data_IF_071337415733
#
_entry.id   IF_071337415733
#
_cell.length_a   1.000
_cell.length_b   1.000
_cell.length_c   1.000
_cell.angle_alpha   90.00
_cell.angle_beta   90.00
_cell.angle_gamma   90.00
#
_symmetry.space_group_name_H-M   'P 1'
#
loop_
_entity.id
_entity.type
_entity.pdbx_description
1 polymer ?
#
# COMPACT_ATOMS: atom_id res chain seq x y z
N UNK A 1 13.83 -10.74 -20.03
CA UNK A 1 14.24 -9.49 -19.18
C UNK A 1 14.11 -10.17 -18.26
N UNK A 2 15.45 -9.73 -17.48
CA UNK A 2 15.84 -10.34 -16.30
C UNK A 2 15.11 -10.06 -15.24
N UNK A 3 14.50 -10.49 -13.77
CA UNK A 3 14.10 -9.76 -13.25
C UNK A 3 14.71 -8.95 -12.11
N UNK A 4 15.40 -8.04 -12.30
CA UNK A 4 16.36 -7.47 -11.71
C UNK A 4 16.26 -7.25 -10.23
N UNK A 5 15.24 -7.48 -9.54
CA UNK A 5 14.42 -7.27 -8.73
C UNK A 5 13.73 -8.42 -8.07
N UNK A 6 14.12 -9.14 -6.97
CA UNK A 6 12.77 -10.23 -6.43
C UNK A 6 12.31 -9.53 -5.19
N UNK A 7 10.66 -8.94 -5.36
CA UNK A 7 10.23 -8.76 -4.87
C UNK A 7 9.81 -9.70 -3.56
N UNK A 8 9.85 -10.77 -3.79
CA UNK A 8 9.54 -11.32 -2.27
C UNK A 8 10.58 -11.97 -1.68
N UNK A 9 11.55 -11.88 -1.79
CA UNK A 9 13.23 -12.00 -1.19
C UNK A 9 13.32 -11.73 0.26
N UNK A 10 13.61 -12.17 0.91
CA UNK A 10 13.82 -12.17 2.05
C UNK A 10 15.28 -11.42 2.57
N UNK A 11 15.25 -10.29 3.56
CA UNK A 11 16.22 -9.61 4.04
C UNK A 11 17.60 -10.64 5.00
N UNK A 12 18.38 -10.45 4.03
CA UNK A 12 19.71 -11.08 5.26
C UNK A 12 20.52 -9.57 4.94
N UNK A 13 21.60 -9.54 6.82
CA UNK A 13 21.87 -8.24 6.80
C UNK A 13 23.37 -9.10 6.43
N UNK A 14 23.98 -9.85 6.06
CA UNK A 14 24.79 -10.45 5.25
C UNK A 14 25.25 -9.81 3.89
N UNK A 15 24.04 -9.51 3.71
CA UNK A 15 23.79 -8.86 1.85
C UNK A 15 24.57 -7.57 1.75
N UNK A 16 25.44 -7.83 0.87
CA UNK A 16 25.99 -6.14 0.29
C UNK A 16 25.05 -5.46 -0.71
N UNK A 17 24.26 -6.40 -1.00
CA UNK A 17 23.26 -6.22 -2.28
C UNK A 17 21.98 -4.96 -1.90
N UNK A 18 21.81 -4.27 -2.30
CA UNK A 18 20.43 -3.69 -2.11
C UNK A 18 19.05 -4.68 -1.58
N UNK A 19 18.24 -4.29 -0.96
CA UNK A 19 17.20 -4.99 -0.28
C UNK A 19 16.02 -3.70 -1.03
N UNK A 20 14.91 -4.47 -2.13
CA UNK A 20 14.13 -4.10 -2.20
C UNK A 20 12.75 -3.69 -1.17
N UNK A 21 12.49 -3.27 -0.25
CA UNK A 21 11.30 -2.47 0.67
C UNK A 21 10.29 -2.09 -0.14
N UNK A 22 8.95 -2.92 -0.12
CA UNK A 22 7.57 -1.79 -1.34
C UNK A 22 6.73 -1.23 -0.28
N UNK A 23 6.22 -0.12 -0.76
CA UNK A 23 5.77 0.29 0.40
C UNK A 23 4.63 -0.05 0.64
N UNK A 24 3.82 -1.13 0.76
CA UNK A 24 3.17 -1.91 1.51
C UNK A 24 3.91 -3.18 2.57
N UNK A 25 5.15 -3.46 2.18
CA UNK A 25 6.11 -3.85 4.19
C UNK A 25 6.34 -2.71 4.55
N UNK A 26 6.85 -1.12 4.28
CA UNK A 26 6.53 0.09 5.20
C UNK A 26 5.17 -0.63 5.87
N UNK A 27 4.21 0.11 5.68
CA UNK A 27 3.37 -0.18 6.02
C UNK A 27 2.91 -1.04 7.06
N UNK A 28 2.85 -2.56 6.62
CA UNK A 28 3.09 -4.22 7.46
C UNK A 28 4.15 -3.72 8.47
N UNK A 29 5.12 -3.03 8.20
CA UNK A 29 6.07 -2.42 9.40
C UNK A 29 5.13 -2.03 10.69
N UNK A 30 5.16 -0.68 10.01
CA UNK A 30 3.53 0.18 11.09
C UNK A 30 2.82 0.02 11.87
N UNK A 31 2.14 -1.34 11.10
CA UNK A 31 0.91 -2.07 11.48
C UNK A 31 0.90 -3.08 12.57
N UNK A 32 2.39 -3.98 12.28
CA UNK A 32 2.90 -5.07 13.26
C UNK A 32 4.08 -5.56 12.91
N UNK A 33 5.16 -4.82 13.70
CA UNK A 33 6.52 -5.59 13.87
C UNK A 33 6.99 -6.72 13.73
N UNK A 34 5.88 -7.56 14.87
CA UNK A 34 6.10 -9.51 14.36
C UNK A 34 5.39 -9.94 13.29
N UNK A 35 4.35 -9.23 12.31
CA UNK A 35 3.96 -9.75 11.13
C UNK A 35 5.35 -9.38 10.22
N UNK A 36 5.75 -8.58 10.27
CA UNK A 36 6.78 -7.38 9.30
C UNK A 36 8.25 -8.72 9.79
N UNK A 37 8.55 -8.77 10.69
CA UNK A 37 9.92 -9.53 10.78
C UNK A 37 9.46 -10.74 10.66
N UNK A 38 8.53 -11.44 10.36
CA UNK A 38 8.15 -13.15 9.73
C UNK A 38 8.33 -12.98 8.48
N UNK A 39 7.78 -12.10 7.97
CA UNK A 39 7.72 -11.89 6.29
C UNK A 39 8.96 -11.41 5.96
N UNK A 40 9.38 -10.67 6.25
CA UNK A 40 10.76 -10.09 5.31
C UNK A 40 12.29 -10.55 5.70
N UNK A 41 12.22 -11.26 7.56
CA UNK A 41 13.24 -11.05 8.54
C UNK A 41 13.60 -13.34 7.48
N UNK A 42 12.28 -14.22 7.81
CA UNK A 42 12.13 -14.95 8.30
C UNK A 42 11.41 -15.96 6.66
N UNK A 43 10.83 -15.14 5.88
CA UNK A 43 10.23 -15.54 5.17
C UNK A 43 8.83 -15.84 5.27
N UNK A 44 8.39 -15.89 6.34
CA UNK A 44 6.77 -16.63 6.71
C UNK A 44 6.18 -15.42 6.40
N UNK A 45 5.09 -15.83 5.47
CA UNK A 45 4.08 -14.85 5.04
C UNK A 45 2.69 -14.83 5.52
N UNK A 46 2.29 -14.03 6.26
CA UNK A 46 0.77 -14.13 6.23
C UNK A 46 -0.73 -14.35 5.09
N UNK A 47 -0.92 -15.38 5.01
CA UNK A 47 -1.77 -15.94 4.73
C UNK A 47 -2.57 -14.19 3.54
N UNK A 48 -2.70 -15.03 2.46
CA UNK A 48 -2.94 -13.75 1.38
C UNK A 48 -4.67 -13.96 1.57
N UNK A 49 -4.92 -12.38 1.24
CA UNK A 49 -6.61 -12.26 1.29
C UNK A 49 -6.83 -12.04 -0.62
N UNK A 50 -8.32 -13.15 -0.30
CA UNK A 50 -8.70 -13.12 -1.86
C UNK A 50 -8.69 -11.56 -2.42
N UNK A 51 -8.37 -11.30 -4.10
CA UNK A 51 -8.49 -10.14 -4.70
C UNK A 51 -9.12 -9.34 -4.83
N UNK A 52 -9.41 -8.02 -4.83
CA UNK A 52 -10.33 -6.95 -5.15
C UNK A 52 -10.57 -7.02 -6.54
N UNK A 53 -11.05 -8.02 -7.31
CA UNK A 53 -10.52 -7.93 -8.80
C UNK A 53 -12.08 -6.70 -9.18
N UNK A 54 -12.95 -6.57 -9.00
CA UNK A 54 -13.72 -5.29 -9.68
C UNK A 54 -13.31 -4.43 -8.91
N UNK A 55 -12.14 -3.96 -8.00
CA UNK A 55 -11.78 -2.82 -7.86
C UNK A 55 -10.35 -2.85 -8.32
N UNK A 56 -10.00 -3.69 -8.81
CA UNK A 56 -8.50 -3.72 -10.08
C UNK A 56 -9.54 -3.68 -11.19
N UNK A 57 -10.65 -4.03 -12.13
CA UNK A 57 -10.64 -3.32 -13.02
C UNK A 57 -11.44 -1.91 -13.08
N UNK A 58 -12.20 -1.37 -12.35
CA UNK A 58 -12.58 -0.28 -12.18
C UNK A 58 -10.94 0.55 -12.23
N UNK A 59 -10.03 0.36 -11.43
CA UNK A 59 -8.84 1.53 -11.80
C UNK A 59 -8.25 1.30 -12.91
N UNK A 60 -8.24 -0.01 -13.10
CA UNK A 60 -7.90 -0.36 -15.01
C UNK A 60 -8.27 0.59 -15.90
N UNK A 61 -9.92 0.76 -15.98
CA UNK A 61 -10.69 1.74 -16.35
C UNK A 61 -10.02 2.80 -16.13
N UNK A 62 -10.40 3.60 -15.16
CA UNK A 62 -9.96 4.99 -14.77
C UNK A 62 -8.64 5.50 -15.23
N UNK A 63 -7.91 4.23 -15.22
CA UNK A 63 -6.13 4.72 -15.82
C UNK A 63 -6.76 4.90 -17.30
N UNK A 64 -7.20 4.01 -18.11
CA UNK A 64 -7.68 4.17 -19.28
C UNK A 64 -8.17 5.72 -19.92
N UNK A 65 -9.16 6.09 -19.15
CA UNK A 65 -10.34 7.27 -19.44
C UNK A 65 -9.21 8.20 -19.00
N UNK A 66 -8.10 8.52 -17.92
CA UNK A 66 -7.13 9.35 -17.58
C UNK A 66 -6.39 9.99 -18.69
N UNK A 67 -6.21 8.20 -19.19
CA UNK A 67 -5.05 8.08 -20.58
C UNK A 67 -5.40 9.17 -21.45
N UNK A 68 -6.74 9.02 -22.00
CA UNK A 68 -7.06 9.82 -23.06
C UNK A 68 -7.00 11.63 -22.84
N UNK A 69 -7.31 11.72 -21.67
CA UNK A 69 -7.00 13.26 -21.56
C UNK A 69 -5.73 13.44 -21.49
N UNK A 70 -5.04 12.93 -20.97
CA UNK A 70 -3.50 13.17 -20.98
C UNK A 70 -2.90 13.09 -22.32
N UNK A 71 -3.55 12.39 -23.49
CA UNK A 71 -2.69 12.60 -24.55
C UNK A 71 -3.36 13.41 -25.34
N UNK A 72 -4.67 14.30 -25.02
CA UNK A 72 -5.39 15.28 -25.46
C UNK A 72 -4.32 16.83 -24.60
N UNK A 73 -3.69 16.37 -23.78
CA UNK A 73 -3.49 17.82 -23.07
C UNK A 73 -4.05 18.05 -22.38
N UNK A 74 -5.61 17.24 -21.43
CA UNK A 74 -6.83 18.35 -21.23
C UNK A 74 -7.15 18.02 -20.08
N UNK A 75 -7.72 18.62 -19.13
CA UNK A 75 -7.93 18.01 -18.32
C UNK A 75 -9.20 17.41 -18.10
N UNK A 76 -9.09 16.95 -16.99
CA UNK A 76 -10.54 15.60 -16.93
C UNK A 76 -11.76 15.86 -16.35
N UNK A 77 -12.97 15.34 -16.98
CA UNK A 77 -14.30 15.45 -16.08
C UNK A 77 -14.36 15.85 -14.87
N UNK A 78 -13.89 14.87 -14.15
CA UNK A 78 -13.77 14.94 -12.17
C UNK A 78 -12.91 16.11 -12.14
N UNK A 79 -12.05 16.88 -12.65
CA UNK A 79 -11.11 17.37 -12.24
C UNK A 79 -12.32 19.14 -12.37
N UNK A 80 -12.29 19.12 -13.71
CA UNK A 80 -13.37 20.21 -13.99
C UNK A 80 -14.61 20.47 -13.21
N UNK A 81 -15.34 19.51 -12.87
CA UNK A 81 -16.18 19.45 -11.63
C UNK A 81 -16.26 19.69 -10.72
N UNK A 82 -15.22 19.23 -10.38
CA UNK A 82 -14.35 19.70 -8.70
C UNK A 82 -13.58 20.85 -8.59
N UNK A 83 -13.57 21.55 -9.71
CA UNK A 83 -13.22 22.70 -9.86
C UNK A 83 -11.40 22.58 -9.54
N UNK A 84 -10.78 21.61 -9.84
CA UNK A 84 -9.55 21.53 -9.55
C UNK A 84 -8.45 21.62 -11.07
N UNK A 85 -8.09 22.43 -10.79
CA UNK A 85 -6.91 23.04 -11.79
C UNK A 85 -6.14 22.64 -12.47
N UNK A 86 -5.91 21.07 -12.83
CA UNK A 86 -5.12 19.97 -12.84
C UNK A 86 -5.27 19.62 -14.46
N UNK A 87 -4.01 18.87 -14.96
CA UNK A 87 -4.43 18.12 -15.86
C UNK A 87 -3.80 16.31 -15.96
N UNK A 88 -4.01 15.55 -16.06
CA UNK A 88 -3.26 14.41 -15.99
C UNK A 88 -1.58 14.43 -16.42
N UNK A 89 -0.52 14.61 -15.63
CA UNK A 89 0.53 14.66 -15.94
C UNK A 89 1.15 13.35 -17.27
N UNK A 90 1.95 14.44 -17.90
CA UNK A 90 2.41 13.33 -19.36
C UNK A 90 4.07 13.37 -18.29
N UNK A 91 4.60 12.19 -19.23
CA UNK A 91 6.20 11.75 -18.19
C UNK A 91 6.38 10.52 -19.11
N UNK A 92 8.06 10.28 -19.85
CA UNK A 92 7.79 9.18 -19.95
C UNK A 92 8.04 8.02 -19.38
N UNK A 93 8.37 7.83 -18.14
CA UNK A 93 8.55 7.11 -17.36
C UNK A 93 7.45 6.55 -16.68
N UNK A 94 6.04 6.97 -16.90
CA UNK A 94 4.90 6.94 -16.09
C UNK A 94 4.37 5.48 -15.85
N UNK A 95 4.24 4.88 -17.57
CA UNK A 95 3.54 3.33 -17.45
C UNK A 95 4.21 2.32 -16.11
N UNK A 96 5.89 2.95 -16.45
CA UNK A 96 6.82 1.86 -15.38
C UNK A 96 6.48 2.52 -14.24
N UNK A 97 6.16 3.37 -14.08
CA UNK A 97 5.90 4.04 -11.90
C UNK A 97 4.54 3.26 -12.08
N UNK A 98 3.24 3.48 -12.76
CA UNK A 98 2.10 2.39 -12.58
C UNK A 98 2.13 1.00 -12.68
N UNK A 99 3.06 0.50 -13.02
CA UNK A 99 3.14 -1.12 -13.15
C UNK A 99 3.55 -1.55 -11.79
N UNK A 100 2.80 -2.54 -10.98
CA UNK A 100 2.77 -3.20 -9.98
C UNK A 100 4.16 -3.89 -9.70
N UNK A 101 4.94 -4.77 -10.72
CA UNK A 101 6.21 -4.94 -11.12
C UNK A 101 7.83 -4.08 -11.33
N UNK A 102 7.29 -2.81 -11.60
CA UNK A 102 8.15 -2.14 -11.67
C UNK A 102 7.89 -0.93 -10.76
N UNK A 103 6.92 -0.50 -10.85
CA UNK A 103 6.49 0.63 -9.88
C UNK A 103 8.31 1.88 -10.05
N UNK A 104 7.52 3.07 -9.29
CA UNK A 104 8.70 4.31 -9.18
C UNK A 104 10.23 3.75 -7.91
N UNK A 105 10.89 3.73 -8.33
CA UNK A 105 12.17 3.72 -7.17
C UNK A 105 12.70 4.28 -6.37
N UNK A 106 13.12 4.41 -5.28
CA UNK A 106 14.23 4.87 -5.00
C UNK A 106 15.20 4.38 -4.16
N UNK A 107 16.69 4.36 -4.10
CA UNK A 107 17.60 3.95 -3.48
C UNK A 107 18.27 4.84 -2.56
N UNK A 108 17.18 4.52 -1.26
CA UNK A 108 17.69 5.04 -0.30
C UNK A 108 19.16 4.39 0.35
N UNK A 109 20.16 5.39 0.28
CA UNK A 109 21.96 4.85 0.74
C UNK A 109 22.17 4.89 1.69
N UNK A 110 21.32 5.52 3.03
CA UNK A 110 21.79 5.36 3.84
C UNK A 110 21.47 4.17 4.58
N UNK A 111 20.20 3.31 4.29
CA UNK A 111 19.77 2.03 4.63
C UNK A 111 19.99 0.94 3.67
N UNK A 112 20.70 1.16 2.89
CA UNK A 112 20.82 0.37 1.44
C UNK A 112 19.19 -0.30 0.66
N UNK A 113 18.66 0.29 1.15
CA UNK A 113 17.22 0.04 0.38
C UNK A 113 16.48 0.24 -0.76
N UNK A 114 15.99 -0.56 -1.60
CA UNK A 114 15.21 0.05 -2.95
C UNK A 114 13.88 0.53 -2.47
N UNK A 115 13.22 1.36 -1.97
CA UNK A 115 12.27 1.29 -1.88
C UNK A 115 11.33 1.31 -3.24
N UNK A 116 10.22 1.08 -3.28
CA UNK A 116 9.17 1.00 -4.83
C UNK A 116 7.76 0.74 -4.06
N UNK A 117 7.09 1.56 -5.10
CA UNK A 117 5.80 1.78 -5.60
C UNK A 117 5.26 1.70 -6.64
N UNK A 118 3.73 1.16 -6.71
CA UNK A 118 3.08 1.55 -8.00
C UNK A 118 1.95 2.70 -7.82
N UNK A 119 2.15 3.38 -8.46
CA UNK A 119 1.10 4.80 -8.46
C UNK A 119 -0.24 4.50 -9.19
N UNK A 120 -1.38 5.18 -8.42
CA UNK A 120 -2.33 5.38 -9.77
C UNK A 120 -2.23 5.89 -11.03
N UNK A 121 -2.12 7.04 -10.53
CA UNK A 121 -2.31 8.27 -11.37
C UNK A 121 -1.15 9.51 -11.01
N UNK A 122 -1.01 10.66 -11.50
CA UNK A 122 -0.35 12.01 -11.16
C UNK A 122 -1.03 13.01 -11.95
N UNK A 123 -1.68 14.34 -11.58
CA UNK A 123 -2.06 15.47 -12.30
C UNK A 123 -0.80 17.04 -12.06
N UNK A 124 -0.74 17.44 -13.07
CA UNK A 124 -0.04 18.53 -13.01
C UNK A 124 -0.73 19.74 -12.89
N UNK A 125 -0.83 20.59 -11.69
CA UNK A 125 -0.97 21.88 -11.25
C UNK A 125 -1.00 22.72 -12.52
N UNK A 126 -2.18 23.43 -13.26
CA UNK A 126 -1.54 24.12 -14.10
C UNK A 126 -1.30 25.53 -13.96
N UNK A 127 -1.40 25.93 -12.56
CA UNK A 127 -0.67 27.38 -11.54
C UNK A 127 0.44 27.48 -11.36
N UNK A 128 0.69 26.51 -10.83
CA UNK A 128 1.98 26.08 -10.19
C UNK A 128 2.99 25.35 -10.94
N UNK A 129 2.66 24.21 -11.73
CA UNK A 129 3.22 23.25 -12.68
C UNK A 129 3.49 22.08 -11.56
N UNK A 130 3.37 21.94 -10.35
CA UNK A 130 3.58 20.82 -9.22
C UNK A 130 2.79 19.53 -9.67
N UNK A 131 3.09 18.79 -9.11
CA UNK A 131 2.85 16.92 -9.62
C UNK A 131 2.06 16.98 -7.94
N UNK A 132 0.79 16.22 -7.88
CA UNK A 132 -0.26 16.22 -7.74
C UNK A 132 -0.36 14.50 -7.54
N UNK A 133 -0.07 13.65 -6.17
CA UNK A 133 0.05 12.32 -6.13
C UNK A 133 -2.10 12.58 -5.91
N UNK A 134 -2.16 10.79 -7.00
CA UNK A 134 -3.70 10.63 -6.68
C UNK A 134 -3.31 9.07 -6.84
N UNK A 135 -4.30 8.44 -5.84
CA UNK A 135 -4.63 7.28 -5.46
C UNK A 135 -6.26 7.08 -5.80
N UNK A 136 -6.36 5.75 -6.63
CA UNK A 136 -7.84 5.31 -6.77
C UNK A 136 -8.37 4.71 -5.90
N UNK A 137 -9.33 5.00 -5.54
CA UNK A 137 -10.17 3.98 -4.43
C UNK A 137 -11.72 3.27 -4.57
N UNK A 138 -11.80 2.63 -4.17
CA UNK A 138 -13.54 1.91 -5.15
C UNK A 138 -13.72 1.30 -3.55
N UNK A 139 -15.38 1.46 -3.38
CA UNK A 139 -15.96 0.98 -1.96
C UNK A 139 -17.42 0.94 -2.25
N UNK A 140 -18.43 0.40 -1.78
CA UNK A 140 -19.78 0.20 -1.90
C UNK A 140 -19.87 0.16 -0.26
N UNK A 141 -20.62 1.69 0.19
CA UNK A 141 -20.94 1.78 1.42
C UNK A 141 -22.44 2.76 1.66
N UNK A 142 -22.80 3.11 2.35
CA UNK A 142 -24.15 3.99 2.95
C UNK A 142 -24.04 5.15 3.41
N UNK A 143 -22.29 5.16 3.82
CA UNK A 143 -21.94 5.99 4.46
C UNK A 143 -20.74 7.17 4.35
N UNK A 144 -20.77 7.24 2.80
CA UNK A 144 -19.87 7.61 1.69
C UNK A 144 -19.34 8.60 1.73
N UNK A 145 -20.30 9.79 2.17
CA UNK A 145 -20.07 11.09 2.57
C UNK A 145 -18.93 10.93 3.68
N UNK A 146 -18.81 10.51 4.97
CA UNK A 146 -17.75 10.32 5.86
C UNK A 146 -16.60 10.05 4.90
N UNK A 147 -16.45 9.77 4.07
CA UNK A 147 -15.12 9.39 3.13
C UNK A 147 -14.04 10.73 3.25
N UNK A 148 -15.10 11.63 2.77
CA UNK A 148 -14.25 13.06 3.11
C UNK A 148 -13.27 13.29 4.09
N UNK A 149 -13.62 13.13 5.47
CA UNK A 149 -13.03 13.27 6.40
C UNK A 149 -11.60 12.44 6.52
N UNK A 150 -11.75 10.99 5.72
CA UNK A 150 -10.32 10.13 6.12
C UNK A 150 -10.17 9.85 7.59
N UNK A 151 -11.78 9.34 8.17
CA UNK A 151 -11.02 9.32 9.87
C UNK A 151 -11.63 7.67 9.88
N UNK A 152 -11.79 6.93 8.77
CA UNK A 152 -12.06 5.13 8.85
C UNK A 152 -10.71 4.90 9.28
N UNK A 153 -10.96 3.61 10.42
CA UNK A 153 -9.72 2.92 11.07
C UNK A 153 -8.40 2.75 9.63
N UNK A 154 -8.89 2.09 8.63
CA UNK A 154 -8.03 1.26 7.50
C UNK A 154 -7.65 2.81 6.39
N UNK A 155 -8.03 4.07 6.67
CA UNK A 155 -7.79 5.33 6.03
C UNK A 155 -6.36 5.73 6.19
N UNK A 156 -5.82 4.96 7.17
CA UNK A 156 -4.29 5.65 7.84
C UNK A 156 -3.35 4.57 6.94
N UNK A 157 -3.65 3.82 6.47
CA UNK A 157 -2.82 2.93 4.83
C UNK A 157 -2.92 3.55 4.40
N UNK A 158 -4.14 4.49 3.91
CA UNK A 158 -3.95 5.07 2.46
C UNK A 158 -3.34 6.44 2.64
N UNK A 159 -3.32 7.36 3.90
CA UNK A 159 -2.49 8.34 4.16
C UNK A 159 -0.86 7.97 4.00
N UNK A 160 -0.38 6.83 4.43
CA UNK A 160 0.61 6.04 4.64
C UNK A 160 1.19 5.96 3.05
N UNK A 161 0.29 5.48 2.06
CA UNK A 161 0.59 5.05 0.85
C UNK A 161 1.04 6.16 -0.20
N UNK A 162 0.12 7.41 0.01
CA UNK A 162 -0.31 8.62 -0.78
C UNK A 162 1.16 9.40 -0.69
N UNK A 163 1.73 9.44 1.33
CA UNK A 163 3.03 10.08 1.32
C UNK A 163 4.06 9.08 1.07
N UNK A 164 3.90 7.87 0.98
CA UNK A 164 5.36 7.42 0.91
C UNK A 164 5.73 7.29 -1.30
N UNK A 165 4.50 7.53 -2.02
CA UNK A 165 4.28 8.03 -3.31
C UNK A 165 4.56 9.21 -3.42
N UNK A 166 4.44 9.81 -2.80
CA UNK A 166 5.14 11.87 -2.81
C UNK A 166 6.31 11.95 -2.42
N UNK A 167 6.72 11.25 -1.47
CA UNK A 167 8.61 11.12 -0.83
C UNK A 167 9.08 10.23 -2.56
N UNK A 168 8.87 9.13 -2.94
CA UNK A 168 9.39 8.18 -4.28
C UNK A 168 9.46 9.54 -5.27
N UNK A 169 8.68 10.11 -5.62
CA UNK A 169 8.64 11.57 -6.85
C UNK A 169 9.52 12.41 -6.72
N UNK A 170 8.92 12.76 -5.06
CA UNK A 170 10.42 13.76 -4.69
C UNK A 170 11.74 13.60 -4.54
N UNK A 171 12.20 12.02 -4.43
CA UNK A 171 13.61 11.84 -4.70
C UNK A 171 13.62 11.24 -6.24
N UNK A 172 12.60 11.39 -6.80
CA UNK A 172 13.16 11.05 -8.44
C UNK A 172 12.65 12.09 -9.17
N UNK A 173 13.49 13.39 -8.53
CA UNK A 173 13.17 14.73 -9.39
C UNK A 173 12.03 15.11 -9.69
N UNK A 174 10.71 14.83 -9.39
CA UNK A 174 9.76 15.70 -9.65
C UNK A 174 9.08 16.40 -8.56
N UNK A 175 8.80 17.19 -8.94
CA UNK A 175 8.30 18.83 -8.57
C UNK A 175 7.14 18.33 -7.57
N UNK A 176 7.04 17.94 -6.57
CA UNK A 176 5.79 17.39 -5.91
C UNK A 176 4.57 18.44 -5.43
N UNK A 177 3.73 18.59 -5.47
CA UNK A 177 2.87 19.42 -4.37
C UNK A 177 2.33 19.04 -2.95
N UNK A 178 2.33 19.60 -2.33
CA UNK A 178 2.29 19.25 -0.76
C UNK A 178 0.70 18.57 -0.35
N UNK A 179 -0.40 18.78 -1.86
CA UNK A 179 -1.72 18.30 -1.80
C UNK A 179 -1.65 16.92 -3.17
N UNK A 180 -1.64 15.68 -2.02
CA UNK A 180 -2.57 14.68 -2.64
C UNK A 180 -3.82 14.41 -2.86
N UNK A 181 -4.11 14.30 -3.89
CA UNK A 181 -6.13 13.38 -4.06
C UNK A 181 -6.03 12.02 -3.54
N UNK A 182 -7.02 11.51 -3.23
CA UNK A 182 -7.69 10.72 -3.29
C UNK A 182 -9.22 10.51 -4.43
N UNK A 183 -9.05 9.99 -5.44
CA UNK A 183 -10.17 9.78 -6.38
C UNK A 183 -11.22 8.53 -5.92
N UNK A 184 -12.17 8.57 -4.78
CA UNK A 184 -13.10 7.99 -4.76
C UNK A 184 -14.35 7.26 -5.17
N UNK A 185 -14.19 6.34 -5.42
CA UNK A 185 -15.82 5.78 -6.20
C UNK A 185 -16.19 5.09 -5.48
N UNK A 186 -17.48 5.04 -4.95
CA UNK A 186 -18.89 4.08 -4.31
C UNK A 186 -19.47 3.23 -5.30
N UNK A 187 -19.84 2.19 -5.19
CA UNK A 187 -20.58 1.80 -6.28
C UNK A 187 -22.48 1.99 -5.07
N UNK A 188 -23.36 2.27 -5.90
CA UNK A 188 -24.54 2.49 -5.29
C UNK A 188 -25.24 1.40 -4.94
N UNK A 189 -26.03 1.40 -3.54
CA UNK A 189 -26.42 0.31 -3.29
C UNK A 189 -28.47 0.44 -3.66
N UNK A 190 -28.82 1.92 -3.46
CA UNK A 190 -29.93 2.29 -3.28
C UNK A 190 -30.00 2.44 -4.58
N UNK A 191 -30.11 1.91 -5.60
CA UNK A 191 -30.96 1.73 -6.73
C UNK A 191 -31.79 0.83 -7.17
N UNK A 192 -32.39 0.86 -8.14
CA UNK A 192 -34.03 0.15 -7.90
C UNK A 192 -33.60 -1.61 -8.87
N UNK A 193 -32.78 -1.43 -9.49
CA UNK A 193 -32.60 -2.82 -10.56
C UNK A 193 -30.74 -2.76 -10.57
N UNK A 194 -30.00 -4.00 -10.92
CA UNK A 194 -28.89 -3.93 -11.21
C UNK A 194 -28.53 -3.53 -12.74
N UNK A 195 -29.37 -4.37 -13.59
CA UNK A 195 -29.17 -4.18 -14.60
C UNK A 195 -27.72 -4.68 -15.34
N UNK A 196 -27.13 -5.65 -14.74
CA UNK A 196 -25.31 -5.64 -15.24
C UNK A 196 -24.49 -4.41 -14.98
N UNK A 197 -25.00 -3.29 -14.54
CA UNK A 197 -24.21 -2.16 -14.32
C UNK A 197 -24.04 -1.32 -12.41
N UNK A 198 -23.03 -1.55 -12.37
CA UNK A 198 -22.88 -0.70 -10.91
C UNK A 198 -23.25 1.00 -11.05
N UNK A 199 -23.65 1.10 -10.62
CA UNK A 199 -23.61 3.06 -10.67
C UNK A 199 -23.23 3.27 -9.66
N UNK A 200 -21.90 4.39 -9.66
CA UNK A 200 -21.34 5.04 -9.12
C UNK A 200 -21.12 6.54 -8.58
N UNK A 201 -21.17 7.04 -7.16
CA UNK A 201 -20.89 8.36 -7.01
C UNK A 201 -19.54 8.53 -7.10
N UNK A 202 -18.97 9.65 -6.88
CA UNK A 202 -17.63 9.98 -6.44
C UNK A 202 -17.42 11.06 -5.77
N UNK A 203 -16.12 10.83 -5.04
CA UNK A 203 -15.18 12.29 -4.53
C UNK A 203 -14.34 12.23 -4.57
N UNK A 204 -13.86 13.71 -4.73
CA UNK A 204 -11.77 13.86 -5.25
C UNK A 204 -11.38 14.62 -3.56
N UNK A 205 -10.93 13.87 -2.81
CA UNK A 205 -10.31 14.20 -1.76
C UNK A 205 -9.25 14.94 -1.41
N UNK A 206 -8.79 15.76 -1.30
CA UNK A 206 -7.61 16.09 -0.93
C UNK A 206 -6.75 16.29 0.41
N UNK A 207 -5.71 15.62 0.19
CA UNK A 207 -5.05 15.42 1.03
C UNK A 207 -3.55 15.97 1.52
N UNK A 208 -3.20 16.48 3.07
CA UNK A 208 -1.85 17.15 2.23
C UNK A 208 -0.62 15.97 2.80
N UNK A 209 0.46 15.88 2.16
CA UNK A 209 1.23 14.96 2.17
C UNK A 209 1.95 14.81 3.82
N UNK A 210 2.21 14.15 4.78
CA UNK A 210 3.56 13.81 5.72
C UNK A 210 4.17 12.94 4.97
N UNK A 211 5.74 13.68 4.63
CA UNK A 211 6.47 12.78 4.34
C UNK A 211 7.56 12.93 5.15
N UNK A 212 7.61 13.63 6.26
CA UNK A 212 8.65 13.55 7.59
C UNK A 212 9.15 12.66 8.01
N UNK A 213 7.96 11.54 8.60
CA UNK A 213 8.34 10.20 9.21
C UNK A 213 9.31 9.31 8.22
N UNK A 214 8.97 9.30 6.78
CA UNK A 214 9.49 8.12 5.79
C UNK A 214 10.97 7.74 6.44
N UNK A 215 12.00 8.78 5.97
CA UNK A 215 13.35 8.36 6.40
C UNK A 215 13.72 7.42 7.61
N UNK A 216 13.48 8.47 8.65
CA UNK A 216 13.18 7.97 10.10
C UNK A 216 12.43 6.26 10.47
N UNK A 217 11.26 6.18 9.58
CA UNK A 217 11.13 4.89 9.52
C UNK A 217 11.86 3.86 8.82
N UNK A 218 12.73 3.94 7.65
CA UNK A 218 13.46 3.56 7.26
C UNK A 218 14.42 3.04 7.91
N UNK A 219 15.34 4.22 8.72
CA UNK A 219 16.09 3.47 9.74
C UNK A 219 15.81 2.82 10.39
N UNK A 220 14.36 2.84 11.40
CA UNK A 220 14.08 2.13 12.15
C UNK A 220 13.38 0.60 11.92
N UNK A 221 13.35 0.20 10.42
CA UNK A 221 13.74 -0.58 9.91
C UNK A 221 14.46 -1.39 9.53
N UNK A 222 15.75 -0.75 9.08
CA UNK A 222 16.69 -1.35 9.09
C UNK A 222 17.35 -1.94 10.17
N UNK A 223 17.81 -0.81 11.22
CA UNK A 223 18.16 -1.66 12.97
C UNK A 223 17.08 -2.92 13.43
N UNK A 224 15.42 -2.92 12.64
CA UNK A 224 15.05 -3.58 13.44
C UNK A 224 15.19 -5.06 12.73
N UNK A 225 15.89 -5.04 11.69
CA UNK A 225 15.53 -6.31 10.86
C UNK A 225 17.08 -7.08 10.81
N UNK A 226 18.34 -5.92 11.64
CA UNK A 226 19.66 -6.75 12.06
C UNK A 226 19.45 -6.86 13.40
N UNK A 227 18.24 -7.20 13.98
CA UNK A 227 17.79 -7.74 15.37
C UNK A 227 17.67 -9.27 15.41
N UNK A 228 18.44 -10.00 15.91
CA UNK A 228 18.19 -11.07 15.58
C UNK A 228 16.91 -11.60 16.91
N UNK A 229 16.48 -10.90 17.79
CA UNK A 229 14.95 -11.17 18.40
C UNK A 229 13.39 -11.14 17.58
N UNK A 230 12.99 -11.93 18.16
CA UNK A 230 11.61 -12.25 17.33
C UNK A 230 10.82 -11.29 18.41
N UNK A 231 9.87 -10.47 17.89
CA UNK A 231 9.20 -9.75 18.46
C UNK A 231 7.47 -10.56 18.99
N UNK A 232 7.55 -10.15 19.97
CA UNK A 232 6.24 -10.48 20.88
C UNK A 232 5.22 -10.04 19.84
N UNK A 233 3.71 -11.50 19.89
CA UNK A 233 2.52 -10.94 19.47
C UNK A 233 1.84 -9.89 19.56
N UNK A 234 1.38 -9.01 18.67
CA UNK A 234 0.78 -7.59 18.93
C UNK A 234 -0.60 -8.52 19.11
N UNK A 235 -0.94 -7.99 20.29
CA UNK A 235 -2.88 -8.23 20.62
C UNK A 235 -3.77 -7.40 19.62
N UNK A 236 -3.29 -6.29 18.52
CA UNK A 236 -4.21 -5.53 18.02
C UNK A 236 -4.10 -5.98 16.52
N UNK A 237 -3.63 -7.42 16.42
CA UNK A 237 -3.24 -7.66 14.84
C UNK A 237 -4.17 -9.30 15.04
N UNK A 238 -4.83 -9.16 13.91
CA UNK A 238 -5.74 -10.67 13.81
C UNK A 238 -5.04 -11.69 13.40
N UNK A 239 -3.65 -11.41 12.82
CA UNK A 239 -2.58 -12.76 12.37
C UNK A 239 -2.16 -13.10 13.79
N UNK A 240 -1.66 -12.50 14.63
CA UNK A 240 -0.64 -12.50 16.04
C UNK A 240 -1.86 -12.87 16.61
N UNK A 241 -2.75 -12.50 17.33
CA UNK A 241 -4.22 -13.00 17.34
C UNK A 241 -4.21 -14.88 17.09
N UNK A 242 -4.57 -15.02 16.29
CA UNK A 242 -4.74 -16.57 15.47
C UNK A 242 -3.19 -17.48 15.80
N UNK A 243 -2.19 -17.05 15.17
CA UNK A 243 -1.16 -17.21 15.71
C UNK A 243 -0.45 -17.65 17.03
N UNK A 244 -0.49 -16.77 18.11
CA UNK A 244 -0.86 -17.07 19.46
C UNK A 244 -1.72 -18.25 20.15
N UNK A 245 -3.18 -17.64 19.65
CA UNK A 245 -3.96 -18.96 20.14
C UNK A 245 -3.75 -20.65 19.63
N UNK A 246 -3.28 -20.61 18.20
CA UNK A 246 -2.72 -21.78 17.16
C UNK A 246 -1.40 -22.50 18.09
N UNK A 247 -0.60 -21.66 18.48
CA UNK A 247 0.42 -22.14 19.46
C UNK A 247 0.19 -22.35 20.66
N UNK A 248 -0.79 -21.43 21.22
CA UNK A 248 -1.22 -22.35 22.57
C UNK A 248 -1.89 -24.03 22.49
N UNK A 249 -2.53 -23.98 21.66
CA UNK A 249 -3.09 -25.32 21.52
C UNK A 249 -2.09 -26.75 21.04
N UNK A 250 -1.06 -26.06 20.35
CA UNK A 250 -0.51 -26.94 19.69
C UNK A 250 0.93 -27.34 20.69
N UNK A 251 1.26 -26.61 21.76
CA UNK A 251 2.26 -26.35 22.86
C UNK A 251 1.53 -27.37 24.00
N UNK A 252 0.59 -27.53 24.35
CA UNK A 252 -0.53 -28.35 24.92
C UNK A 252 -0.76 -29.74 24.30
N UNK A 253 -0.73 -29.54 22.94
CA UNK A 253 -0.82 -31.28 22.78
C UNK A 253 0.54 -32.23 22.50
N UNK A 254 1.20 -31.03 22.02
CA UNK A 254 2.96 -31.35 22.35
C UNK A 254 3.18 -32.10 24.02
N UNK A 255 3.04 -30.87 24.84
CA UNK A 255 2.95 -31.63 26.32
C UNK A 255 2.59 -32.91 26.55
N UNK A 256 1.13 -32.94 26.20
CA UNK A 256 0.30 -33.98 26.48
C UNK A 256 0.72 -35.28 25.88
N UNK A 257 1.56 -35.30 24.63
CA UNK A 257 1.67 -36.29 23.69
C UNK A 257 3.39 -36.59 24.77
N UNK A 258 3.77 -35.86 24.76
CA UNK A 258 5.51 -36.01 25.97
C UNK A 258 4.83 -36.37 27.31
N UNK A 259 4.10 -36.23 28.00
CA UNK A 259 3.59 -37.32 28.99
C UNK A 259 3.14 -38.53 28.44
N UNK A 260 2.17 -39.04 27.88
CA UNK A 260 1.93 -40.23 27.15
C UNK A 260 3.08 -40.98 27.02
N UNK A 261 4.25 -40.26 26.33
CA UNK A 261 5.22 -41.27 26.08
C UNK A 261 6.21 -41.44 26.85
N UNK A 262 6.10 -40.53 28.09
CA UNK A 262 7.15 -40.97 29.60
C UNK A 262 6.63 -41.88 30.33
N UNK A 263 4.92 -42.01 30.48
CA UNK A 263 4.41 -42.51 31.12
C UNK A 263 3.43 -43.49 30.85
N UNK A 264 3.15 -44.08 29.49
CA UNK A 264 2.47 -44.98 29.05
C UNK A 264 0.96 -45.06 29.37
N UNK A 265 0.77 -44.35 29.58
CA UNK A 265 -1.09 -44.12 30.08
C UNK A 265 -1.49 -42.91 28.64
N UNK A 266 -2.39 -43.24 27.98
CA UNK A 266 -3.51 -42.37 27.52
C UNK A 266 -5.01 -42.14 28.17
N UNK A 267 -4.75 -41.01 28.42
CA UNK A 267 -6.25 -40.43 28.69
C UNK A 267 -6.28 -39.28 27.45
#
# INVERSE_FOLDING_TARGET
>A
MEKKYNWSKKYDPNSKEPYVLSRSKIDLFLNCKRCFYLDRRLGIKTPATLPFTLNIAIDGLLKKEFDIAREKGVQHEYCKESKINAIPYKHPELDSWRENFKGIRHHHKSTNFIIAGAMDDIWENQDNKKKHVVDYKVTSTKEFEKFKYLGMPWHQHYKNQLSIYGWLMKHNEVDVHEIGYFLYFNGKKDVDRFEGKLVFDYQIIPYELDMSWIDDTLMKIKDFLETKKIPTYDPKCDNCRYLKENNQVVSKLLDKSLSFLKEGSAE
#
